data_IF_948221607993
#
_entry.id   IF_948221607993
#
_cell.length_a   1.000
_cell.length_b   1.000
_cell.length_c   1.000
_cell.angle_alpha   90.00
_cell.angle_beta   90.00
_cell.angle_gamma   90.00
#
_symmetry.space_group_name_H-M   'P 1'
#
loop_
_entity.id
_entity.type
_entity.pdbx_description
1 polymer ?
#
# COMPACT_ATOMS: atom_id res chain seq x y z
N UNK A 1 -20.79 -23.47 -9.53
CA UNK A 1 -19.63 -23.13 -9.62
C UNK A 1 -18.68 -23.83 -10.41
N UNK A 2 -17.86 -23.85 -11.26
CA UNK A 2 -16.80 -24.38 -11.41
C UNK A 2 -15.42 -24.54 -10.57
N UNK A 3 -14.79 -25.63 -10.54
CA UNK A 3 -13.62 -25.33 -9.96
C UNK A 3 -12.63 -24.21 -10.34
N UNK A 4 -12.28 -23.85 -11.34
CA UNK A 4 -11.86 -23.09 -11.80
C UNK A 4 -12.02 -21.93 -11.43
N UNK A 5 -13.62 -21.21 -10.67
CA UNK A 5 -14.40 -20.50 -10.71
C UNK A 5 -14.15 -20.05 -8.84
N UNK A 6 -14.18 -21.53 -8.55
CA UNK A 6 -14.20 -21.22 -6.84
C UNK A 6 -12.39 -20.77 -6.56
N UNK A 7 -11.15 -21.59 -7.52
CA UNK A 7 -9.99 -21.15 -6.82
C UNK A 7 -9.55 -19.89 -7.56
N UNK A 8 -9.98 -19.06 -8.43
CA UNK A 8 -10.04 -17.62 -8.69
C UNK A 8 -10.49 -16.76 -8.01
N UNK A 9 -11.80 -16.76 -7.30
CA UNK A 9 -12.66 -16.62 -6.12
C UNK A 9 -11.47 -16.89 -5.28
N UNK A 10 -11.32 -17.11 -4.65
CA UNK A 10 -10.01 -17.68 -3.49
C UNK A 10 -8.95 -16.74 -3.97
N UNK A 11 -8.24 -16.54 -4.71
CA UNK A 11 -7.22 -15.98 -5.44
C UNK A 11 -7.52 -14.71 -5.05
N UNK A 12 -8.61 -14.34 -5.83
CA UNK A 12 -9.05 -12.67 -5.67
C UNK A 12 -8.81 -12.01 -4.22
N UNK A 13 -9.80 -13.20 -3.54
CA UNK A 13 -10.18 -12.87 -2.27
C UNK A 13 -8.97 -12.88 -0.93
N UNK A 14 -7.43 -13.26 -1.69
CA UNK A 14 -6.58 -13.70 -0.29
C UNK A 14 -5.73 -12.47 -1.42
N UNK A 15 -5.46 -11.74 -2.00
CA UNK A 15 -5.14 -10.33 -3.10
C UNK A 15 -5.65 -9.29 -2.62
N UNK A 16 -7.36 -9.47 -2.14
CA UNK A 16 -7.88 -7.87 -1.74
C UNK A 16 -8.59 -7.94 -0.49
N UNK A 17 -9.09 -9.08 0.05
CA UNK A 17 -9.43 -9.26 1.21
C UNK A 17 -10.92 -9.08 0.80
N UNK A 18 -11.19 -9.05 -0.18
CA UNK A 18 -12.85 -8.92 -0.74
C UNK A 18 -13.76 -10.32 -0.11
N UNK A 19 -14.67 -9.78 0.78
CA UNK A 19 -15.57 -10.97 1.32
C UNK A 19 -16.52 -11.80 0.27
N UNK A 20 -16.36 -12.89 0.52
CA UNK A 20 -16.89 -14.03 -0.10
C UNK A 20 -18.58 -13.65 -1.19
N UNK A 21 -19.54 -12.06 -0.26
CA UNK A 21 -20.96 -12.05 -0.77
C UNK A 21 -20.01 -11.23 -1.50
N UNK A 22 -19.26 -10.05 -1.42
CA UNK A 22 -18.92 -9.15 -2.91
C UNK A 22 -18.36 -9.96 -4.19
N UNK A 23 -18.09 -11.20 -3.88
CA UNK A 23 -17.08 -11.55 -4.68
C UNK A 23 -18.22 -12.95 -6.14
N UNK A 24 -19.02 -12.88 -4.60
CA UNK A 24 -20.51 -13.52 -5.58
C UNK A 24 -21.38 -12.60 -6.15
N UNK A 25 -21.40 -11.78 -5.42
CA UNK A 25 -22.12 -10.66 -6.67
C UNK A 25 -20.93 -9.81 -7.84
N UNK A 26 -19.74 -10.29 -7.90
CA UNK A 26 -19.25 -9.54 -8.75
C UNK A 26 -19.26 -11.15 -9.51
N UNK A 27 -19.60 -12.43 -9.28
CA UNK A 27 -19.81 -13.29 -9.88
C UNK A 27 -21.39 -13.50 -10.93
N UNK A 28 -22.66 -12.71 -10.23
CA UNK A 28 -23.57 -12.83 -10.63
C UNK A 28 -23.45 -11.58 -12.10
N UNK A 29 -22.59 -10.79 -11.81
CA UNK A 29 -22.66 -10.30 -12.98
C UNK A 29 -21.47 -10.06 -13.79
N UNK A 30 -21.85 -11.19 -15.09
CA UNK A 30 -21.75 -11.68 -16.30
C UNK A 30 -20.93 -10.49 -16.71
N UNK A 31 -20.73 -9.44 -16.60
CA UNK A 31 -19.83 -8.43 -17.51
C UNK A 31 -18.55 -8.04 -16.77
N UNK A 32 -18.48 -8.53 -14.85
CA UNK A 32 -17.56 -8.22 -14.40
C UNK A 32 -16.74 -9.46 -14.14
N UNK A 33 -15.54 -9.36 -14.93
CA UNK A 33 -14.01 -10.67 -14.92
C UNK A 33 -13.96 -10.09 -13.00
N UNK A 34 -14.13 -11.69 -12.75
CA UNK A 34 -13.09 -11.77 -11.57
C UNK A 34 -11.15 -11.56 -11.37
N UNK A 35 -11.25 -11.03 -12.52
CA UNK A 35 -9.42 -10.87 -12.28
C UNK A 35 -9.25 -9.29 -11.76
N UNK A 36 -8.50 -8.69 -10.78
CA UNK A 36 -8.05 -7.71 -10.74
C UNK A 36 -7.81 -6.18 -11.57
N UNK A 37 -8.48 -5.62 -11.95
CA UNK A 37 -8.19 -4.75 -12.88
C UNK A 37 -7.09 -3.51 -12.52
N UNK A 38 -6.23 -3.64 -13.49
CA UNK A 38 -5.34 -2.30 -13.53
C UNK A 38 -5.91 -0.78 -13.69
N UNK A 39 -5.21 0.18 -13.01
CA UNK A 39 -5.97 1.52 -13.07
C UNK A 39 -5.81 1.94 -14.75
N UNK A 40 -6.70 2.28 -14.93
CA UNK A 40 -7.47 2.97 -16.58
C UNK A 40 -6.25 4.03 -16.57
N UNK A 41 -5.87 4.93 -15.66
CA UNK A 41 -5.43 6.22 -16.45
C UNK A 41 -3.97 6.23 -15.52
N UNK A 42 -2.44 6.38 -16.64
CA UNK A 42 -1.70 6.46 -15.92
C UNK A 42 -1.96 7.56 -14.62
N UNK A 43 -1.93 9.01 -14.03
CA UNK A 43 -2.39 9.51 -13.14
C UNK A 43 -3.19 8.82 -12.00
N UNK A 44 -3.64 7.50 -12.46
CA UNK A 44 -4.46 6.59 -11.24
C UNK A 44 -3.16 5.62 -10.93
N UNK A 45 -2.49 5.31 -11.60
CA UNK A 45 -1.27 4.20 -11.20
C UNK A 45 -0.06 4.90 -10.36
N UNK A 46 -0.22 6.27 -10.29
CA UNK A 46 0.72 7.41 -10.23
C UNK A 46 0.63 7.41 -8.93
N UNK A 47 -0.79 7.80 -9.09
CA UNK A 47 -1.00 8.18 -7.48
C UNK A 47 -0.72 7.07 -6.28
N UNK A 48 -1.89 5.80 -7.07
CA UNK A 48 -1.08 4.25 -6.21
C UNK A 48 -0.10 4.18 -5.85
N UNK A 49 1.11 4.65 -6.60
CA UNK A 49 2.08 3.90 -6.40
C UNK A 49 2.39 4.67 -5.23
N UNK A 50 2.60 6.24 -5.21
CA UNK A 50 3.18 6.88 -4.32
C UNK A 50 2.52 6.96 -2.91
N UNK A 51 0.95 6.69 -2.95
CA UNK A 51 0.59 6.39 -1.78
C UNK A 51 0.69 5.26 -1.01
N UNK A 52 0.80 4.53 -1.83
CA UNK A 52 1.93 2.66 -1.22
C UNK A 52 3.00 3.07 -1.02
N UNK A 53 3.85 3.68 -1.38
CA UNK A 53 5.35 4.02 -0.87
C UNK A 53 5.50 5.22 0.11
N UNK A 54 4.57 5.72 0.18
CA UNK A 54 4.28 6.77 1.47
C UNK A 54 4.08 5.91 2.46
N UNK A 55 3.44 5.16 2.30
CA UNK A 55 2.46 3.90 3.78
C UNK A 55 3.25 3.06 3.82
N UNK A 56 4.43 2.71 3.10
CA UNK A 56 5.73 1.46 3.69
C UNK A 56 6.63 1.87 5.37
N UNK A 57 6.13 3.47 5.03
CA UNK A 57 6.52 3.52 6.85
C UNK A 57 6.36 3.16 7.86
N UNK A 58 5.11 2.76 7.71
CA UNK A 58 3.96 2.47 9.01
C UNK A 58 4.70 1.56 9.65
N UNK A 59 5.55 0.28 9.40
CA UNK A 59 5.84 -0.20 10.20
C UNK A 59 4.93 -1.05 10.66
N UNK A 60 5.56 -2.73 11.78
CA UNK A 60 4.14 -3.32 12.00
C UNK A 60 3.75 -3.54 13.24
N UNK A 61 2.14 -2.87 13.03
CA UNK A 61 1.41 -2.02 13.89
C UNK A 61 0.45 -3.14 13.81
N UNK A 62 -0.15 -3.90 12.82
CA UNK A 62 -1.71 -4.37 12.58
C UNK A 62 -1.44 -5.66 11.72
N UNK A 63 -2.47 -6.57 12.22
CA UNK A 63 -2.81 -7.95 11.65
C UNK A 63 -3.01 -7.56 9.82
N UNK A 64 -3.47 -6.30 9.45
CA UNK A 64 -3.60 -6.04 8.41
C UNK A 64 -2.55 -5.12 7.49
N UNK A 65 -1.55 -5.74 6.68
CA UNK A 65 -0.98 -4.69 5.53
C UNK A 65 -0.95 -3.10 5.45
N UNK A 66 -0.31 -2.49 6.12
CA UNK A 66 -0.51 -0.97 5.75
C UNK A 66 -2.16 -0.75 6.86
N UNK A 67 -2.27 -1.66 7.56
CA UNK A 67 -3.34 -1.66 8.17
C UNK A 67 -4.85 -1.26 7.25
N UNK A 68 -4.74 -2.20 5.94
CA UNK A 68 -5.85 -2.27 5.09
C UNK A 68 -6.49 -4.02 4.92
N UNK A 69 -7.00 -3.65 5.94
CA UNK A 69 -8.54 -4.81 5.40
C UNK A 69 -8.94 -5.61 4.30
N UNK A 70 -9.40 -4.35 3.59
CA UNK A 70 -9.74 -4.53 1.88
C UNK A 70 -9.39 -3.96 0.95
N UNK A 71 -9.16 -4.01 -0.43
CA UNK A 71 -8.88 -3.36 -1.56
C UNK A 71 -10.08 -3.69 -2.44
N UNK A 72 -10.85 -2.67 -2.80
CA UNK A 72 -11.81 -3.08 -4.33
C UNK A 72 -11.31 -2.21 -5.09
N UNK A 73 -10.61 -2.66 -5.85
CA UNK A 73 -9.82 -2.51 -7.14
C UNK A 73 -11.39 -2.36 -8.31
N UNK A 74 -10.77 -0.66 -8.85
CA UNK A 74 -11.75 -0.20 -9.70
C UNK A 74 -11.02 0.31 -11.03
N UNK A 75 -11.61 0.21 -12.70
CA UNK A 75 -10.69 1.03 -13.10
C UNK A 75 -10.24 2.50 -12.74
N UNK A 76 -10.67 3.31 -12.61
CA UNK A 76 -10.94 4.42 -12.45
C UNK A 76 -10.73 4.96 -10.93
N UNK A 77 -10.85 3.91 -10.05
CA UNK A 77 -10.65 4.41 -8.44
C UNK A 77 -10.17 3.38 -7.91
N UNK A 78 -9.61 3.61 -6.70
CA UNK A 78 -9.19 2.54 -5.51
C UNK A 78 -9.99 2.44 -4.16
N UNK A 79 -10.68 1.37 -3.55
CA UNK A 79 -11.13 1.59 -2.37
C UNK A 79 -10.50 1.48 -1.40
N UNK A 80 -9.90 1.54 -0.42
CA UNK A 80 -9.21 0.94 0.27
C UNK A 80 -9.92 0.74 2.00
N UNK A 81 -10.57 -0.35 2.51
CA UNK A 81 -10.79 -0.27 3.50
C UNK A 81 -9.61 -0.42 4.95
N UNK A 82 -10.11 0.57 5.38
CA UNK A 82 -8.64 0.69 6.30
C UNK A 82 -9.21 0.23 7.78
N UNK A 83 -8.43 -0.54 9.04
CA UNK A 83 -8.78 -0.71 10.12
C UNK A 83 -9.21 0.48 11.00
N UNK A 84 -10.61 -0.13 11.70
CA UNK A 84 -10.79 1.29 12.27
C UNK A 84 -10.24 1.49 13.78
N UNK A 85 -8.79 1.67 13.42
CA UNK A 85 -7.39 2.29 14.31
C UNK A 85 -7.58 3.55 14.05
N UNK A 86 -7.03 4.40 15.40
CA UNK A 86 -7.08 5.72 15.65
C UNK A 86 -5.49 5.74 14.76
N UNK A 87 -4.63 5.56 15.39
CA UNK A 87 -3.18 5.46 15.09
C UNK A 87 -3.29 5.29 13.49
N UNK A 88 -4.00 3.89 12.79
CA UNK A 88 -3.76 4.03 11.24
C UNK A 88 -3.92 5.31 10.46
N UNK A 89 -5.06 5.54 11.14
CA UNK A 89 -5.57 6.75 10.38
C UNK A 89 -4.53 8.21 10.16
N UNK A 90 -3.83 7.95 11.73
CA UNK A 90 -2.84 9.41 12.31
C UNK A 90 -1.58 8.99 11.17
N UNK A 91 -1.71 7.92 10.72
CA UNK A 91 -0.42 7.53 10.19
C UNK A 91 -0.42 7.74 8.58
N UNK A 92 -1.51 7.53 8.04
CA UNK A 92 -1.89 7.49 7.16
C UNK A 92 -2.15 9.11 6.67
N UNK A 93 -2.62 9.83 7.51
CA UNK A 93 -2.96 11.42 6.77
C UNK A 93 -0.96 12.19 7.46
N UNK A 94 -0.44 11.69 8.16
CA UNK A 94 0.65 12.16 8.45
C UNK A 94 1.92 11.80 7.40
N UNK A 95 1.54 10.84 6.63
CA UNK A 95 2.73 10.41 5.54
C UNK A 95 2.18 10.58 4.30
N UNK A 96 0.99 11.09 3.77
CA UNK A 96 0.15 11.54 3.00
C UNK A 96 -0.32 12.69 2.32
N UNK A 97 -0.23 13.59 3.60
CA UNK A 97 -0.77 15.15 3.68
C UNK A 97 0.63 15.76 3.19
N UNK A 98 0.38 16.25 2.02
CA UNK A 98 1.61 16.81 1.76
C UNK A 98 1.96 18.22 2.42
N UNK A 99 3.23 18.58 2.69
CA UNK A 99 3.49 19.83 3.66
C UNK A 99 4.95 20.44 3.26
N UNK A 100 6.03 21.22 3.15
CA UNK A 100 6.95 22.05 3.13
C UNK A 100 7.85 20.87 4.27
N UNK A 101 8.90 20.54 3.78
CA UNK A 101 9.60 19.97 4.92
C UNK A 101 10.74 21.24 5.57
N UNK A 102 10.87 22.84 5.02
CA UNK A 102 12.02 23.67 5.52
C UNK A 102 13.38 23.77 5.36
N UNK A 103 13.55 22.49 4.69
CA UNK A 103 15.04 22.12 3.85
C UNK A 103 15.04 22.70 2.32
N UNK A 104 16.60 23.80 2.50
CA UNK A 104 16.45 23.89 0.90
C UNK A 104 17.14 22.57 0.68
N UNK A 105 16.47 21.55 -0.45
CA UNK A 105 17.39 20.61 -1.12
C UNK A 105 17.44 21.43 -2.60
N UNK A 106 18.37 20.87 -2.91
CA UNK A 106 18.79 21.18 -4.17
C UNK A 106 17.66 19.48 -5.69
N UNK A 107 17.35 18.58 -4.68
CA UNK A 107 16.27 17.71 -5.15
C UNK A 107 14.94 18.09 -4.85
N UNK A 108 14.06 18.89 -5.93
CA UNK A 108 12.87 19.08 -5.83
C UNK A 108 12.23 18.27 -5.02
N UNK A 109 11.92 17.24 -5.37
CA UNK A 109 11.00 15.98 -4.73
C UNK A 109 11.70 15.80 -2.71
N UNK A 110 12.65 16.30 -2.07
CA UNK A 110 12.88 16.41 -0.97
C UNK A 110 12.55 17.65 -0.13
N UNK A 111 11.60 18.85 -1.21
CA UNK A 111 10.83 19.71 -0.49
C UNK A 111 9.08 19.71 -0.38
N UNK A 112 9.03 18.54 -0.33
CA UNK A 112 7.85 18.37 0.11
C UNK A 112 7.50 16.77 0.46
N UNK A 113 7.24 16.80 1.73
CA UNK A 113 7.13 15.37 2.60
C UNK A 113 5.98 15.15 2.66
N UNK A 114 5.43 14.11 2.16
CA UNK A 114 4.01 13.37 1.78
C UNK A 114 4.01 13.41 0.43
N UNK A 115 2.18 13.19 -0.20
CA UNK A 115 2.56 13.04 -1.26
C UNK A 115 2.09 14.24 -2.14
N UNK A 116 2.94 14.60 -3.44
CA UNK A 116 2.53 16.28 -4.19
C UNK A 116 1.35 16.14 -4.29
N UNK A 117 0.69 17.64 -4.39
CA UNK A 117 -0.52 17.55 -4.90
C UNK A 117 -1.85 16.83 -4.68
N UNK A 118 -1.75 16.21 -3.43
CA UNK A 118 -2.24 15.12 -3.04
C UNK A 118 -3.49 16.20 -2.23
N UNK A 119 -5.03 16.01 -2.49
CA UNK A 119 -5.99 17.00 -1.23
C UNK A 119 -6.66 15.88 -0.93
N UNK A 120 -7.92 16.03 -0.02
CA UNK A 120 -9.01 15.23 0.28
C UNK A 120 -10.11 16.05 0.72
N UNK A 121 -10.89 15.38 0.38
CA UNK A 121 -12.22 15.68 0.82
C UNK A 121 -12.90 14.50 1.25
N UNK A 122 -13.80 14.96 2.43
CA UNK A 122 -15.03 13.84 3.21
C UNK A 122 -16.05 13.81 2.57
N UNK A 123 -16.14 12.56 2.09
CA UNK A 123 -17.42 11.93 1.37
C UNK A 123 -18.23 10.97 2.84
N UNK A 124 -19.80 10.95 2.25
CA UNK A 124 -20.67 9.87 2.84
C UNK A 124 -20.08 8.58 3.56
N UNK A 125 -18.82 8.38 3.17
CA UNK A 125 -18.51 6.62 3.32
C UNK A 125 -17.03 6.74 3.75
N UNK A 126 -16.06 7.93 4.06
CA UNK A 126 -14.81 8.14 3.69
C UNK A 126 -14.28 9.46 3.91
N UNK A 127 -13.29 9.03 3.56
CA UNK A 127 -11.86 10.58 2.78
C UNK A 127 -11.78 10.06 1.03
N UNK A 128 -11.94 10.65 0.42
CA UNK A 128 -11.57 10.76 -1.00
C UNK A 128 -10.21 11.74 -1.43
N UNK A 129 -9.41 10.77 -1.74
CA UNK A 129 -7.80 11.79 -2.02
C UNK A 129 -7.88 12.05 -3.53
N UNK A 130 -7.26 12.96 -3.82
CA UNK A 130 -7.59 13.11 -5.11
C UNK A 130 -6.55 14.35 -5.43
N UNK A 131 -6.17 14.05 -7.28
CA UNK A 131 -5.09 15.07 -6.99
C UNK A 131 -6.12 16.32 -8.51
N UNK A 132 -5.90 17.99 -7.92
CA UNK A 132 -6.62 18.78 -8.89
C UNK A 132 -6.41 18.76 -10.21
N UNK A 133 -7.35 18.63 -11.09
CA UNK A 133 -7.38 18.35 -12.53
C UNK A 133 -7.11 17.13 -13.19
N UNK A 134 -6.79 16.02 -11.98
CA UNK A 134 -6.05 14.59 -12.40
C UNK A 134 -7.47 13.40 -12.17
N UNK A 135 -7.81 12.67 -13.03
CA UNK A 135 -8.53 11.90 -12.87
C UNK A 135 -8.46 10.25 -11.93
N UNK A 136 -7.45 10.84 -10.63
CA UNK A 136 -7.21 9.90 -10.03
C UNK A 136 -7.77 10.13 -8.76
N UNK A 137 -8.16 8.88 -7.94
CA UNK A 137 -8.85 9.61 -6.60
C UNK A 137 -8.57 7.42 -6.29
N UNK A 138 -8.66 7.67 -4.75
CA UNK A 138 -8.69 6.72 -3.62
C UNK A 138 -9.31 7.08 -2.78
N UNK A 139 -10.54 5.95 -2.14
CA UNK A 139 -10.99 6.14 -1.24
C UNK A 139 -10.85 5.70 -0.07
N UNK A 140 -10.56 6.09 1.18
CA UNK A 140 -10.29 5.63 2.20
C UNK A 140 -11.49 5.43 3.00
N UNK A 141 -11.93 4.14 3.36
CA UNK A 141 -13.01 3.71 4.10
C UNK A 141 -13.00 2.96 5.66
N UNK A 142 -13.80 2.65 6.31
CA UNK A 142 -13.94 1.74 7.60
C UNK A 142 -13.33 2.27 8.84
N UNK A 143 -13.26 3.96 8.83
CA UNK A 143 -12.91 4.40 10.00
C UNK A 143 -14.02 5.63 10.33
N UNK A 144 -14.01 6.21 11.30
CA UNK A 144 -14.36 7.38 11.43
C UNK A 144 -13.65 8.85 10.53
N UNK A 145 -14.32 9.06 9.72
CA UNK A 145 -13.41 10.00 9.03
C UNK A 145 -13.52 11.81 9.72
N UNK A 146 -13.64 11.78 10.77
CA UNK A 146 -13.07 12.67 11.79
C UNK A 146 -12.06 12.64 12.20
N UNK A 147 -11.76 11.56 12.63
CA UNK A 147 -10.10 11.20 13.22
C UNK A 147 -9.23 11.52 11.75
N UNK A 148 -9.50 11.23 10.79
CA UNK A 148 -8.64 12.22 9.44
C UNK A 148 -8.56 13.38 10.10
N UNK A 149 -9.93 14.22 9.73
CA UNK A 149 -9.83 15.51 9.80
C UNK A 149 -8.87 16.20 11.32
N UNK A 150 -9.12 16.00 12.78
CA UNK A 150 -7.61 16.07 13.53
C UNK A 150 -7.18 16.06 13.28
N UNK A 151 -6.33 15.12 12.56
CA UNK A 151 -4.92 14.86 12.05
C UNK A 151 -4.62 15.91 11.48
N UNK A 152 -4.97 15.68 9.83
CA UNK A 152 -4.89 17.09 9.35
C UNK A 152 -4.84 19.05 9.76
N UNK A 153 -6.02 18.93 11.23
CA UNK A 153 -5.91 20.24 11.62
C UNK A 153 -4.74 19.93 12.49
N UNK A 154 -4.37 19.24 13.19
CA UNK A 154 -2.58 19.34 14.09
C UNK A 154 -1.60 19.39 13.29
N UNK A 155 -1.82 18.76 11.80
CA UNK A 155 -0.74 18.64 11.16
C UNK A 155 -0.38 20.01 10.41
N UNK A 156 -1.80 20.79 10.49
CA UNK A 156 -1.91 22.16 9.81
C UNK A 156 -1.22 23.41 10.85
N UNK A 157 -1.24 22.66 12.74
CA UNK A 157 -0.57 23.61 13.46
C UNK A 157 0.92 23.86 13.66
N UNK A 158 1.50 22.56 13.30
CA UNK A 158 2.93 21.80 13.48
C UNK A 158 3.71 21.86 11.91
N UNK A 159 2.79 22.25 11.04
CA UNK A 159 3.69 22.25 9.31
C UNK A 159 2.83 23.35 8.68
N UNK A 160 3.67 23.63 7.49
CA UNK A 160 2.78 24.34 6.56
C UNK A 160 2.16 23.18 5.32
N UNK A 161 1.13 22.88 5.89
CA UNK A 161 0.17 21.88 4.98
C UNK A 161 -0.05 22.91 3.84
N UNK A 162 0.50 22.12 2.57
CA UNK A 162 0.16 22.73 1.01
C UNK A 162 -1.29 22.09 0.67
N UNK A 163 -1.59 21.12 1.50
CA UNK A 163 -3.64 20.86 0.79
C UNK A 163 -4.46 21.92 1.39
N UNK A 164 -4.58 22.92 1.56
CA UNK A 164 -5.26 24.22 1.98
C UNK A 164 -5.13 24.96 0.76
N UNK A 165 -4.31 24.58 -0.36
CA UNK A 165 -4.56 25.51 -1.23
C UNK A 165 -5.26 24.74 -2.68
N UNK A 166 -6.31 25.35 -2.82
CA UNK A 166 -7.40 24.56 -4.03
C UNK A 166 -6.57 23.69 -5.42
N UNK A 167 -5.51 24.16 -5.42
CA UNK A 167 -4.37 23.56 -6.65
C UNK A 167 -3.41 23.28 -6.33
N UNK A 168 -2.72 22.85 -7.22
CA UNK A 168 -0.94 22.56 -7.08
C UNK A 168 -0.52 24.02 -7.07
N UNK A 169 0.35 23.92 -6.27
CA UNK A 169 1.93 24.87 -5.82
C UNK A 169 3.05 24.38 -6.87
N UNK A 170 3.98 25.82 -6.62
CA UNK A 170 4.59 25.39 -7.84
C UNK A 170 5.68 24.42 -7.10
N UNK A 171 5.81 24.85 -5.84
CA UNK A 171 6.99 23.45 -5.26
C UNK A 171 6.23 21.71 -5.23
N UNK A 172 5.03 22.00 -5.12
CA UNK A 172 4.50 20.76 -5.38
C UNK A 172 4.52 20.21 -6.99
N UNK A 173 4.23 20.73 -7.91
CA UNK A 173 4.47 20.34 -9.57
C UNK A 173 6.08 20.08 -9.91
N UNK A 174 6.31 21.22 -9.04
CA UNK A 174 8.24 20.62 -9.29
C UNK A 174 8.86 19.40 -8.85
N UNK A 175 8.35 18.91 -7.61
CA UNK A 175 8.41 17.70 -6.90
C UNK A 175 7.91 16.53 -7.12
N UNK A 176 6.74 16.73 -7.97
CA UNK A 176 5.94 15.62 -8.87
C UNK A 176 6.48 15.46 -10.14
N UNK A 177 7.13 16.32 -10.85
CA UNK A 177 7.39 16.47 -11.92
C UNK A 177 9.05 15.27 -12.01
N UNK A 178 9.64 15.82 -10.81
CA UNK A 178 10.75 15.22 -10.82
C UNK A 178 10.76 13.47 -9.96
N UNK A 179 9.39 13.31 -9.04
CA UNK A 179 8.84 11.61 -9.28
C UNK A 179 8.77 11.49 -10.34
N UNK A 180 7.46 11.56 -11.35
CA UNK A 180 7.32 11.64 -12.28
C UNK A 180 8.88 10.81 -13.17
N UNK A 181 9.33 11.43 -13.60
CA UNK A 181 10.78 11.73 -14.22
C UNK A 181 11.85 10.62 -13.74
N UNK A 182 11.92 10.71 -12.02
CA UNK A 182 12.80 9.61 -11.87
C UNK A 182 11.65 7.85 -11.82
N UNK A 183 12.79 7.25 -11.68
CA UNK A 183 12.47 5.61 -11.53
C UNK A 183 11.88 5.04 -9.98
N UNK A 184 11.88 6.26 -9.58
CA UNK A 184 12.04 5.90 -7.78
C UNK A 184 10.35 4.86 -7.42
N UNK A 185 9.66 5.16 -7.95
CA UNK A 185 8.62 5.07 -7.69
C UNK A 185 7.53 4.53 -8.97
N UNK A 186 8.09 3.11 -9.51
CA UNK A 186 7.30 2.89 -10.80
C UNK A 186 5.90 2.42 -10.49
N UNK A 187 5.00 3.18 -11.39
CA UNK A 187 3.88 2.84 -10.83
C UNK A 187 3.17 1.54 -11.76
N UNK A 188 4.32 0.76 -12.44
CA UNK A 188 4.18 -0.31 -12.91
C UNK A 188 4.22 -1.51 -11.62
N UNK A 189 5.29 -1.63 -10.88
CA UNK A 189 5.46 -2.08 -9.79
C UNK A 189 4.32 -2.09 -8.62
N UNK A 190 4.10 -0.44 -8.53
CA UNK A 190 3.57 -0.31 -6.72
C UNK A 190 2.23 -0.13 -6.91
N UNK A 191 1.34 0.59 -8.01
CA UNK A 191 -0.03 0.34 -8.24
C UNK A 191 -0.58 -1.27 -8.35
N UNK A 192 -0.50 -1.90 -9.13
CA UNK A 192 -0.46 -3.27 -8.70
C UNK A 192 -0.49 -3.99 -8.03
N UNK A 193 0.36 -3.84 -6.93
CA UNK A 193 0.80 -4.10 -5.68
C UNK A 193 -0.08 -3.61 -4.76
N UNK A 194 -0.46 -2.43 -4.38
CA UNK A 194 -1.31 -1.83 -3.69
C UNK A 194 -2.40 -2.89 -3.83
N UNK A 195 -3.07 -2.52 -5.15
CA UNK A 195 -4.17 -3.52 -5.83
C UNK A 195 -4.48 -4.88 -5.04
N UNK A 196 -3.58 -5.63 -4.56
CA UNK A 196 -3.07 -6.89 -4.35
C UNK A 196 -2.93 -6.66 -2.78
N UNK A 197 -2.63 -5.90 -2.23
CA UNK A 197 -1.88 -5.63 -0.97
C UNK A 197 -2.06 -6.72 0.35
N UNK A 198 -3.05 -7.16 -0.06
CA UNK A 198 -3.97 -8.55 0.86
C UNK A 198 -2.58 -9.79 0.84
N UNK A 199 -2.56 -9.71 -0.69
CA UNK A 199 -1.22 -10.82 -0.62
C UNK A 199 -0.21 -11.15 0.04
N UNK A 200 0.50 -9.96 0.71
CA UNK A 200 1.63 -9.74 1.12
C UNK A 200 0.83 -10.36 3.00
N UNK A 201 -0.48 -10.08 3.16
CA UNK A 201 -0.82 -10.47 4.97
C UNK A 201 0.06 -12.13 4.68
N UNK A 202 0.31 -12.67 5.66
CA UNK A 202 0.66 -13.55 6.50
C UNK A 202 -0.19 -14.25 7.73
N UNK A 203 -0.39 -15.38 8.28
CA UNK A 203 -1.13 -15.53 9.47
C UNK A 203 -0.81 -14.95 10.81
N UNK A 204 0.01 -14.52 10.81
CA UNK A 204 0.71 -13.26 11.92
C UNK A 204 -0.73 -12.27 12.66
N UNK A 205 -0.56 -12.04 14.22
CA UNK A 205 -1.32 -10.58 14.45
C UNK A 205 -0.70 -9.18 14.12
N UNK A 206 0.57 -9.51 13.59
CA UNK A 206 1.28 -8.05 13.00
C UNK A 206 2.13 -8.53 11.18
N UNK A 207 1.33 -7.40 10.44
CA UNK A 207 1.64 -7.74 9.03
C UNK A 207 2.52 -6.35 9.27
N UNK A 208 4.16 -6.22 8.62
CA UNK A 208 4.49 -5.04 8.41
C UNK A 208 5.14 -5.31 7.00
N UNK A 209 5.01 -4.30 5.90
CA UNK A 209 5.04 -4.27 4.74
C UNK A 209 5.94 -2.78 4.76
N UNK A 210 7.28 -3.21 4.21
CA UNK A 210 7.81 -2.24 3.36
C UNK A 210 8.27 -1.85 2.37
N UNK A 211 8.74 -0.93 1.75
CA UNK A 211 9.62 -1.01 0.44
C UNK A 211 10.43 0.04 -0.30
N UNK A 212 11.46 -0.02 -0.77
CA UNK A 212 12.42 1.20 -1.12
C UNK A 212 13.39 0.46 -1.97
N UNK A 213 13.70 1.51 -3.09
CA UNK A 213 15.00 1.59 -3.79
C UNK A 213 15.52 0.66 -3.64
N UNK A 214 16.73 -0.37 -3.77
CA UNK A 214 18.11 -0.84 -3.70
C UNK A 214 19.36 0.52 -4.19
N UNK A 215 20.06 0.82 -3.11
CA UNK A 215 20.88 1.93 -3.66
C UNK A 215 21.76 1.40 -5.09
N UNK A 216 22.06 2.44 -5.80
CA UNK A 216 22.53 2.21 -7.06
C UNK A 216 22.23 1.05 -8.40
N UNK A 217 20.82 0.74 -8.01
CA UNK A 217 20.51 -0.35 -9.39
C UNK A 217 18.97 0.24 -9.40
N UNK A 218 18.31 -0.50 -10.27
CA UNK A 218 16.98 -0.25 -11.32
C UNK A 218 15.94 -0.88 -10.13
N UNK A 219 16.63 -1.56 -9.13
CA UNK A 219 15.87 -3.04 -8.51
C UNK A 219 15.00 -2.12 -7.14
N UNK A 220 14.07 -3.20 -6.37
CA UNK A 220 13.14 -2.52 -5.29
C UNK A 220 13.19 -3.39 -4.21
N UNK A 221 13.47 -3.42 -3.15
CA UNK A 221 13.11 -4.41 -2.19
C UNK A 221 11.62 -4.01 -1.43
N UNK A 222 11.04 -4.90 -1.36
CA UNK A 222 9.83 -5.63 -0.47
C UNK A 222 10.15 -6.35 0.69
N UNK A 223 9.84 -5.76 1.87
CA UNK A 223 9.77 -6.52 3.03
C UNK A 223 8.84 -6.63 3.40
N UNK A 224 8.28 -7.70 4.04
CA UNK A 224 7.13 -7.87 5.11
C UNK A 224 7.71 -8.58 6.38
N UNK A 225 7.30 -7.97 7.08
CA UNK A 225 7.26 -9.05 8.39
C UNK A 225 5.87 -10.08 8.83
N UNK A 226 6.22 -11.45 9.08
CA UNK A 226 5.18 -11.78 9.79
C UNK A 226 4.31 -12.51 8.49
N UNK A 227 4.68 -12.41 7.06
CA UNK A 227 4.02 -12.38 5.64
C UNK A 227 3.87 -13.59 5.48
N UNK A 228 3.22 -14.31 4.17
CA UNK A 228 3.04 -14.95 3.73
C UNK A 228 4.11 -16.27 3.18
N UNK A 229 4.01 -17.48 3.18
CA UNK A 229 4.63 -18.41 2.84
C UNK A 229 5.26 -18.07 1.72
N UNK A 230 6.56 -18.73 0.79
CA UNK A 230 6.60 -17.95 -0.55
C UNK A 230 6.01 -18.82 -1.87
N UNK A 231 5.39 -20.29 -1.49
CA UNK A 231 4.63 -20.90 -2.11
C UNK A 231 3.47 -19.83 -2.67
N UNK A 232 2.88 -19.58 -1.67
CA UNK A 232 1.44 -18.63 -1.31
C UNK A 232 1.72 -17.70 -2.38
N UNK A 233 2.61 -16.41 -1.69
CA UNK A 233 3.48 -15.24 -2.41
C UNK A 233 3.53 -15.64 -4.02
N UNK A 234 4.37 -16.69 -4.19
CA UNK A 234 4.84 -16.71 -5.53
C UNK A 234 3.47 -16.76 -6.30
N UNK A 235 2.35 -17.85 -6.06
CA UNK A 235 1.25 -18.10 -6.57
C UNK A 235 0.30 -16.60 -6.76
N UNK A 236 0.05 -16.05 -5.87
CA UNK A 236 -0.21 -14.81 -5.94
C UNK A 236 0.20 -13.35 -6.33
N UNK A 237 1.37 -13.45 -6.52
CA UNK A 237 2.28 -12.62 -7.28
C UNK A 237 2.64 -12.71 -8.80
N UNK A 238 2.80 -13.87 -8.77
CA UNK A 238 3.27 -14.80 -10.70
C UNK A 238 2.16 -15.08 -11.29
N UNK A 239 2.26 -16.44 -12.01
CA UNK A 239 1.16 -16.54 -12.88
C UNK A 239 -0.14 -17.15 -12.78
N UNK A 240 -0.47 -16.67 -11.43
CA UNK A 240 -1.94 -17.02 -10.85
C UNK A 240 -2.89 -16.45 -11.54
N UNK A 241 -4.20 -16.52 -11.71
CA UNK A 241 -5.41 -15.76 -12.57
C UNK A 241 -5.54 -14.39 -12.20
N UNK A 242 -5.15 -14.01 -11.06
CA UNK A 242 -4.90 -12.59 -10.39
C UNK A 242 -3.52 -11.95 -10.00
N UNK A 243 -2.75 -12.93 -10.29
CA UNK A 243 -1.62 -12.45 -10.25
C UNK A 243 -0.94 -11.45 -10.78
N UNK A 244 0.25 -10.76 -10.91
CA UNK A 244 0.71 -9.84 -11.88
C UNK A 244 1.91 -10.29 -12.90
N UNK A 245 2.10 -11.33 -12.93
CA UNK A 245 2.40 -12.09 -13.97
C UNK A 245 4.29 -12.47 -13.93
N UNK A 246 4.42 -11.91 -12.63
CA UNK A 246 6.24 -11.49 -11.88
C UNK A 246 6.68 -12.86 -12.07
N UNK A 247 7.81 -12.93 -12.86
CA UNK A 247 8.41 -14.28 -12.99
C UNK A 247 9.36 -14.63 -11.69
N UNK A 248 9.90 -15.31 -11.11
CA UNK A 248 10.85 -16.00 -10.45
C UNK A 248 12.27 -15.97 -10.94
N UNK A 249 12.75 -14.92 -9.99
CA UNK A 249 14.45 -14.69 -10.66
C UNK A 249 15.04 -15.53 -10.23
N UNK A 250 16.74 -15.57 -10.83
CA UNK A 250 17.89 -16.85 -10.42
C UNK A 250 17.76 -16.78 -9.13
N UNK A 251 18.07 -15.84 -8.11
CA UNK A 251 18.46 -16.20 -6.96
C UNK A 251 16.67 -16.61 -6.36
N UNK A 252 16.11 -17.79 -6.63
CA UNK A 252 14.59 -18.48 -5.90
C UNK A 252 15.02 -18.91 -4.67
N UNK A 253 14.15 -18.60 -3.53
CA UNK A 253 14.33 -18.95 -2.19
C UNK A 253 14.64 -20.60 -2.18
N UNK A 254 15.76 -21.22 -1.53
CA UNK A 254 15.90 -22.38 -0.78
C UNK A 254 15.34 -22.46 0.29
N UNK A 255 13.95 -22.72 0.19
CA UNK A 255 12.73 -22.34 1.21
C UNK A 255 12.90 -23.08 2.58
N UNK A 256 13.38 -22.57 3.42
CA UNK A 256 13.65 -23.19 4.73
C UNK A 256 12.17 -22.82 5.49
N UNK A 257 11.45 -22.58 4.55
CA UNK A 257 9.65 -22.28 5.03
C UNK A 257 8.97 -22.91 6.23
N UNK A 258 9.36 -24.32 5.72
CA UNK A 258 9.18 -25.45 6.66
C UNK A 258 9.70 -25.64 7.93
N UNK A 259 10.98 -25.20 8.10
CA UNK A 259 11.34 -25.14 9.46
C UNK A 259 11.37 -23.91 10.35
N UNK A 260 10.17 -24.07 11.71
CA UNK A 260 10.16 -23.24 11.83
C UNK A 260 11.43 -22.60 13.33
N UNK A 261 12.17 -22.83 13.21
CA UNK A 261 13.41 -22.49 13.96
C UNK A 261 14.50 -21.67 13.86
N UNK A 262 14.33 -21.30 12.56
CA UNK A 262 15.62 -20.83 11.55
C UNK A 262 15.58 -19.44 11.81
N UNK A 263 14.85 -18.90 11.95
CA UNK A 263 14.19 -17.23 12.07
C UNK A 263 15.07 -16.59 11.43
N UNK A 264 15.14 -17.00 10.23
CA UNK A 264 15.90 -16.34 8.58
C UNK A 264 14.47 -16.79 8.41
N UNK A 265 13.75 -15.39 7.77
CA UNK A 265 13.24 -15.16 6.65
C UNK A 265 13.14 -15.27 4.99
N UNK A 266 12.01 -16.08 4.64
CA UNK A 266 12.45 -16.82 3.24
C UNK A 266 12.69 -15.15 2.40
N UNK A 267 13.59 -15.09 1.30
CA UNK A 267 13.89 -14.47 0.17
C UNK A 267 13.37 -14.56 -1.01
N UNK A 268 13.04 -13.99 -2.18
CA UNK A 268 12.23 -14.12 -3.31
C UNK A 268 12.71 -13.21 -4.06
N UNK A 269 13.53 -13.31 -5.43
CA UNK A 269 13.68 -12.50 -6.48
C UNK A 269 12.56 -12.73 -7.46
N UNK A 270 11.56 -11.46 -7.61
CA UNK A 270 11.01 -11.62 -9.10
C UNK A 270 11.74 -10.82 -9.95
N UNK A 271 11.22 -11.01 -11.35
CA UNK A 271 11.27 -10.12 -12.36
C UNK A 271 10.14 -9.70 -12.77
N UNK A 272 9.78 -8.05 -12.88
CA UNK A 272 8.57 -7.42 -13.68
C UNK A 272 9.01 -8.07 -15.30
N UNK A 273 7.94 -8.58 -15.97
CA UNK A 273 8.40 -8.95 -17.57
C UNK A 273 8.21 -7.56 -18.31
N UNK A 274 7.20 -6.64 -17.88
CA UNK A 274 6.93 -5.38 -18.68
C UNK A 274 8.09 -4.57 -18.55
N UNK A 275 8.98 -4.42 -17.45
CA UNK A 275 9.94 -3.65 -17.40
C UNK A 275 11.38 -4.22 -17.54
N UNK A 276 11.97 -5.74 -16.68
CA UNK A 276 12.92 -6.01 -16.51
C UNK A 276 13.20 -5.95 -15.43
N UNK A 277 12.86 -5.13 -13.93
CA UNK A 277 13.00 -4.73 -12.99
C UNK A 277 12.92 -5.56 -12.25
N UNK A 278 13.98 -5.89 -10.96
CA UNK A 278 13.97 -6.60 -10.40
C UNK A 278 13.27 -6.42 -9.08
N UNK A 279 12.44 -6.93 -8.17
CA UNK A 279 11.70 -6.94 -7.05
C UNK A 279 12.18 -8.33 -5.91
N UNK A 280 13.10 -7.70 -4.85
CA UNK A 280 13.79 -8.41 -4.40
C UNK A 280 12.46 -8.60 -2.28
N UNK A 281 12.33 -9.62 -2.79
CA UNK A 281 11.30 -9.82 -1.58
C UNK A 281 12.09 -10.16 -0.56
N UNK A 282 11.72 -9.60 0.91
CA UNK A 282 12.31 -10.60 1.97
C UNK A 282 11.18 -11.18 3.10
N UNK A 283 10.65 -12.22 3.85
CA UNK A 283 9.99 -12.08 4.84
C UNK A 283 10.23 -12.69 5.96
N UNK A 284 10.33 -11.29 7.09
CA UNK A 284 11.33 -11.48 8.36
C UNK A 284 10.22 -12.01 9.40
N UNK A 285 10.76 -13.24 9.78
CA UNK A 285 10.19 -13.64 11.06
C UNK A 285 10.04 -12.98 11.99
N UNK A 286 9.14 -12.45 12.46
CA UNK A 286 9.24 -11.51 13.82
C UNK A 286 9.58 -12.81 15.47
N UNK A 287 10.52 -13.10 15.98
CA UNK A 287 10.37 -14.16 16.82
C UNK A 287 10.06 -13.39 18.53
N UNK A 288 9.27 -12.28 18.46
CA UNK A 288 8.98 -11.33 19.77
C UNK A 288 7.89 -11.34 19.27
N UNK A 289 6.80 -12.20 20.36
CA UNK A 289 5.35 -11.81 21.29
C UNK A 289 6.03 -10.03 21.65
N UNK A 290 5.14 -9.01 21.29
CA UNK A 290 5.46 -8.12 21.36
C UNK A 290 5.24 -8.31 22.95
N UNK A 291 6.42 -7.17 23.75
CA UNK A 291 7.09 -7.11 24.74
C UNK A 291 5.68 -6.47 25.29
N UNK A 292 5.33 -5.90 26.99
CA UNK A 292 4.16 -5.14 27.01
C UNK A 292 4.49 -3.84 26.85
N UNK A 293 5.31 -3.17 26.23
CA UNK A 293 6.09 -2.31 26.05
C UNK A 293 5.60 -1.79 24.59
N UNK A 294 5.31 -2.57 23.73
CA UNK A 294 4.72 -2.69 22.39
C UNK A 294 3.48 -2.50 22.48
N UNK A 295 2.79 -2.90 23.10
CA UNK A 295 1.16 -3.39 23.59
C UNK A 295 0.73 -1.70 23.95
N UNK A 296 1.72 -1.23 25.12
CA UNK A 296 1.71 0.07 25.62
C UNK A 296 1.85 1.04 24.46
N UNK A 297 3.17 1.18 23.93
CA UNK A 297 2.85 2.13 22.88
C UNK A 297 1.91 2.00 21.67
N UNK A 298 1.28 1.25 21.35
CA UNK A 298 0.23 1.03 20.27
C UNK A 298 -1.22 1.81 21.51
N UNK A 299 -1.37 1.55 22.88
CA UNK A 299 -2.08 2.07 23.68
C UNK A 299 -1.65 3.47 23.61
N UNK A 300 -0.74 3.78 23.98
CA UNK A 300 -0.72 5.96 23.95
C UNK A 300 -0.55 6.68 22.46
N UNK A 301 -0.41 5.83 21.64
CA UNK A 301 -1.04 6.16 20.16
C UNK A 301 -2.42 6.19 19.85
N UNK A 302 -2.79 5.23 20.22
CA UNK A 302 -4.20 5.39 20.07
C UNK A 302 -4.77 6.94 21.25
N UNK A 303 -4.10 6.43 22.19
CA UNK A 303 -4.78 7.91 23.25
C UNK A 303 -4.13 9.05 22.62
N UNK A 304 -2.95 9.25 22.07
CA UNK A 304 -2.47 10.14 21.06
C UNK A 304 -3.69 11.03 19.79
N UNK A 305 -4.23 9.29 19.17
CA UNK A 305 -4.46 10.07 18.28
C UNK A 305 -6.19 10.44 18.39
N UNK A 306 -6.47 10.10 19.61
CA UNK A 306 -7.95 10.83 20.26
C UNK A 306 -8.31 11.75 21.08
N UNK A 307 -6.65 12.25 21.08
CA UNK A 307 -6.89 13.53 21.92
C UNK A 307 -6.88 14.84 20.91
#
# INVERSE_FOLDING_TARGET
>A
MSQAALALTEDRRRSTGESHQALHALLADANQPLTIPAARHPEQAQLEAEVFFACCKLGSSSAHPLGIVQVRPEEDQLTLLLLDEPYIVHYWAEFLLPRLTGEESDHPQDRVSGVAGLRYRRESRGILLHRPGMPARILLTGFNPRWWERVADRLTSDYDLLQKEPDWTSTERDAYTAVVSSSWQPPSIFSPLLRRIRATAGPGPFNGTDAWRAVGCSSFRLETTDGPLCPDLIRLLGDGPTGLGWKIGPKSCTCLCDHPHTGMGCTIDFVVPATGQLVYYSNLKWRHTLSDHGHQAITDLNRLALA
#
